data_IF_156368315681
#
_entry.id   IF_156368315681
#
_cell.length_a   1.000
_cell.length_b   1.000
_cell.length_c   1.000
_cell.angle_alpha   90.00
_cell.angle_beta   90.00
_cell.angle_gamma   90.00
#
_symmetry.space_group_name_H-M   'P 1'
#
loop_
_entity.id
_entity.type
_entity.pdbx_description
1 polymer ?
#
# COMPACT_ATOMS: atom_id res chain seq x y z
N UNK A 1 7.27 10.08 28.01
CA UNK A 1 6.92 8.53 27.39
C UNK A 1 5.76 8.73 26.47
N UNK A 2 4.66 9.68 27.24
CA UNK A 2 3.25 9.43 26.97
C UNK A 2 3.59 10.47 25.18
N UNK A 3 4.36 11.70 25.19
CA UNK A 3 4.49 12.38 24.14
C UNK A 3 4.52 11.67 23.16
N UNK A 4 5.34 10.17 22.86
CA UNK A 4 5.71 9.66 21.53
C UNK A 4 4.80 8.62 20.86
N UNK A 5 3.48 8.63 21.64
CA UNK A 5 2.08 8.27 21.17
C UNK A 5 0.97 9.21 21.46
N UNK A 6 1.29 10.53 21.57
CA UNK A 6 0.51 11.38 21.48
C UNK A 6 -0.99 11.60 20.70
N UNK A 7 -0.66 11.41 19.42
CA UNK A 7 -0.93 10.89 17.95
C UNK A 7 -2.18 9.78 18.09
N UNK A 8 -2.32 8.83 19.26
CA UNK A 8 -2.45 7.46 18.93
C UNK A 8 -3.59 7.44 20.39
N UNK A 9 -3.46 8.70 21.62
CA UNK A 9 -4.07 8.28 22.44
C UNK A 9 -5.63 9.45 22.68
N UNK A 10 -6.23 8.80 23.45
CA UNK A 10 -7.46 9.77 24.31
C UNK A 10 -6.91 11.50 25.06
N UNK A 11 -6.94 12.97 24.24
CA UNK A 11 -7.06 13.87 25.21
C UNK A 11 -8.41 14.06 25.57
N UNK A 12 -8.08 15.07 26.43
CA UNK A 12 -9.58 15.84 27.80
C UNK A 12 -9.41 16.93 26.69
N UNK A 13 -10.65 17.40 27.38
CA UNK A 13 -10.49 19.16 26.55
C UNK A 13 -9.77 20.02 26.73
N UNK A 14 -8.70 20.21 27.89
CA UNK A 14 -7.23 20.74 28.15
C UNK A 14 -6.19 20.15 27.15
N UNK A 15 -6.03 19.53 26.69
CA UNK A 15 -5.13 18.62 25.53
C UNK A 15 -4.26 17.65 26.62
N UNK A 16 -4.87 17.09 27.31
CA UNK A 16 -4.21 16.54 28.77
C UNK A 16 -4.30 14.92 28.05
N UNK A 17 -3.70 14.00 28.11
CA UNK A 17 -3.70 12.73 27.97
C UNK A 17 -4.81 12.04 29.32
N UNK A 18 -5.59 11.37 28.78
CA UNK A 18 -6.59 10.62 29.39
C UNK A 18 -5.76 9.57 29.62
N UNK A 19 -5.50 9.07 31.70
CA UNK A 19 -4.87 8.37 31.56
C UNK A 19 -5.84 7.13 32.89
N UNK A 20 -5.65 5.99 33.02
CA UNK A 20 -6.26 4.45 33.48
C UNK A 20 -5.61 5.16 35.54
N UNK A 21 -6.34 4.35 36.28
CA UNK A 21 -6.03 3.97 37.68
C UNK A 21 -4.45 3.71 37.91
N UNK A 22 -3.71 3.08 36.64
CA UNK A 22 -2.07 2.52 36.65
C UNK A 22 -1.38 3.71 35.96
N UNK A 23 -2.05 5.13 35.75
CA UNK A 23 -1.46 5.94 34.98
C UNK A 23 -0.70 5.72 33.81
N UNK A 24 -1.65 4.98 32.76
CA UNK A 24 -1.09 4.58 31.33
C UNK A 24 -2.31 5.19 30.44
N UNK A 25 -2.01 6.20 29.41
CA UNK A 25 -2.88 6.48 28.61
C UNK A 25 -3.98 5.79 27.47
N UNK A 26 -4.92 5.87 27.60
CA UNK A 26 -5.75 5.43 26.38
C UNK A 26 -5.91 5.35 25.12
N UNK A 27 -5.40 4.30 24.51
CA UNK A 27 -5.37 4.28 23.07
C UNK A 27 -6.72 4.55 22.51
N UNK A 28 -6.86 5.26 21.33
CA UNK A 28 -7.56 5.86 20.61
C UNK A 28 -8.04 4.28 19.66
N UNK A 29 -9.23 4.12 19.28
CA UNK A 29 -9.48 3.16 18.64
C UNK A 29 -9.05 3.38 16.90
N UNK A 30 -8.25 2.24 17.00
CA UNK A 30 -7.39 2.05 15.73
C UNK A 30 -8.59 2.03 14.21
N UNK A 31 -8.02 3.07 13.81
CA UNK A 31 -9.03 3.42 12.16
C UNK A 31 -8.89 2.18 11.30
N UNK A 32 -9.58 1.79 10.02
CA UNK A 32 -9.34 0.81 9.13
C UNK A 32 -8.01 1.03 8.28
N UNK A 33 -7.48 0.18 8.25
CA UNK A 33 -5.87 0.24 8.01
C UNK A 33 -5.62 -1.17 6.51
N UNK A 34 -5.38 -0.92 5.71
CA UNK A 34 -4.48 -1.78 4.70
C UNK A 34 -3.12 -2.28 5.24
N UNK A 35 -2.94 -3.82 3.85
CA UNK A 35 -1.72 -3.98 4.03
C UNK A 35 -1.40 -4.08 2.82
N UNK A 36 0.12 -4.36 2.60
CA UNK A 36 0.78 -4.14 1.30
C UNK A 36 -0.09 -5.69 0.32
N UNK A 37 -0.61 -6.85 0.74
CA UNK A 37 -1.00 -7.57 0.27
C UNK A 37 -2.33 -7.02 -0.16
N UNK A 38 -3.34 -6.12 0.21
CA UNK A 38 -4.32 -5.71 -0.48
C UNK A 38 -3.88 -4.57 -1.54
N UNK A 39 -2.80 -3.79 -1.46
CA UNK A 39 -2.55 -3.64 -2.76
C UNK A 39 -2.00 -4.64 -3.75
N UNK A 40 -1.23 -5.77 -3.57
CA UNK A 40 -1.06 -6.52 -4.61
C UNK A 40 -2.90 -7.48 -5.32
N UNK A 41 -3.54 -7.49 -4.51
CA UNK A 41 -4.73 -7.71 -4.83
C UNK A 41 -5.13 -6.97 -5.41
N UNK A 42 -5.27 -5.52 -5.52
CA UNK A 42 -5.57 -4.13 -6.35
C UNK A 42 -5.24 -4.73 -7.50
N UNK A 43 -3.90 -4.11 -7.33
CA UNK A 43 -2.89 -4.91 -8.94
C UNK A 43 -3.84 -5.49 -9.68
N UNK A 44 -3.57 -7.15 -9.09
CA UNK A 44 -4.05 -7.76 -10.20
C UNK A 44 -5.25 -8.07 -10.40
N UNK A 45 -6.52 -7.03 -9.51
CA UNK A 45 -7.72 -6.87 -10.05
C UNK A 45 -7.95 -5.97 -11.06
N UNK A 46 -6.71 -5.06 -11.09
CA UNK A 46 -6.51 -3.77 -12.16
C UNK A 46 -7.65 -2.75 -11.69
N UNK A 47 -7.52 -2.87 -10.44
CA UNK A 47 -8.26 -1.67 -9.67
C UNK A 47 -7.62 -0.32 -10.19
N UNK A 48 -8.48 0.94 -10.22
CA UNK A 48 -7.94 2.42 -10.56
C UNK A 48 -6.82 2.76 -9.82
N UNK A 49 -5.99 3.46 -10.07
CA UNK A 49 -4.71 3.85 -9.82
C UNK A 49 -4.73 4.21 -8.76
N UNK A 50 -6.01 5.97 -8.64
CA UNK A 50 -6.19 6.47 -7.19
C UNK A 50 -6.93 5.43 -6.17
N UNK A 51 -7.41 4.65 -6.43
CA UNK A 51 -7.83 3.38 -5.13
C UNK A 51 -6.70 2.49 -4.82
N UNK A 52 -5.56 2.10 -5.77
CA UNK A 52 -4.21 1.61 -5.34
C UNK A 52 -3.66 3.04 -4.22
N UNK A 53 -3.19 3.52 -4.91
CA UNK A 53 -2.30 5.10 -4.05
C UNK A 53 -3.44 5.46 -2.97
N UNK A 54 -4.39 5.61 -2.78
CA UNK A 54 -5.35 5.64 -1.32
C UNK A 54 -5.02 4.39 -0.27
N UNK A 55 -4.84 3.16 -0.56
CA UNK A 55 -4.70 1.97 0.07
C UNK A 55 -3.43 2.26 0.46
N UNK A 56 -1.97 2.52 -0.08
CA UNK A 56 -0.88 2.36 0.19
C UNK A 56 -1.00 3.48 0.98
N UNK A 57 -1.67 4.76 1.46
CA UNK A 57 -2.09 5.77 2.61
C UNK A 57 -2.08 5.04 3.69
N UNK A 58 -3.28 4.02 3.75
CA UNK A 58 -3.52 3.23 4.68
C UNK A 58 -2.97 2.14 5.23
N UNK A 59 -1.55 1.59 4.55
CA UNK A 59 -0.70 1.12 5.16
C UNK A 59 0.48 1.45 6.20
N UNK A 60 0.63 2.76 5.33
CA UNK A 60 1.87 4.10 5.78
C UNK A 60 0.97 3.75 7.41
N UNK A 61 -0.14 4.45 7.57
CA UNK A 61 -0.68 5.07 8.73
C UNK A 61 -1.02 3.14 9.68
N UNK A 62 -1.26 2.35 8.85
CA UNK A 62 -1.28 0.70 9.40
C UNK A 62 0.49 0.43 10.39
N UNK A 63 1.20 0.79 9.74
CA UNK A 63 2.65 0.76 10.48
C UNK A 63 2.99 2.19 11.44
N UNK A 64 2.68 2.91 11.28
CA UNK A 64 2.21 4.03 12.80
C UNK A 64 1.63 2.99 13.96
N UNK A 65 0.21 2.65 13.54
CA UNK A 65 -0.76 2.19 14.42
C UNK A 65 -0.01 0.93 15.28
N UNK A 66 0.70 0.16 14.26
CA UNK A 66 1.23 -1.06 14.91
C UNK A 66 2.68 -0.97 16.05
N UNK A 67 3.40 0.16 15.17
CA UNK A 67 4.60 0.64 16.11
C UNK A 67 3.61 1.09 17.52
N UNK A 68 2.37 2.46 17.84
CA UNK A 68 1.69 3.31 18.88
C UNK A 68 1.39 1.89 19.50
N UNK A 69 0.44 1.01 19.24
CA UNK A 69 0.32 -0.63 20.30
C UNK A 69 1.67 -1.39 20.70
N UNK A 70 2.50 -1.90 19.96
CA UNK A 70 3.80 -2.27 20.74
C UNK A 70 4.03 -1.04 21.36
N UNK A 71 4.69 0.50 21.12
CA UNK A 71 5.01 1.37 22.49
C UNK A 71 4.07 1.24 23.58
N UNK A 72 2.40 1.30 23.51
CA UNK A 72 1.80 0.97 24.40
C UNK A 72 2.31 -0.33 25.71
N UNK A 73 2.31 -1.31 24.69
CA UNK A 73 2.44 -3.11 25.10
C UNK A 73 3.68 -2.38 26.16
N UNK A 74 4.49 -2.09 25.76
CA UNK A 74 6.09 -1.58 26.22
C UNK A 74 5.91 -0.73 27.85
N UNK A 75 4.31 0.13 27.65
CA UNK A 75 4.09 1.15 28.59
C UNK A 75 4.22 0.40 29.63
N UNK A 76 3.09 -0.64 29.43
CA UNK A 76 2.63 -1.60 30.57
C UNK A 76 3.05 -2.84 31.21
N UNK A 77 4.03 -3.22 30.03
CA UNK A 77 5.46 -4.26 30.91
C UNK A 77 6.53 -3.17 31.94
N UNK A 78 6.54 -2.18 31.23
CA UNK A 78 7.38 -1.38 31.79
C UNK A 78 7.22 -0.88 33.60
N UNK A 79 5.42 -0.66 33.31
CA UNK A 79 4.76 -0.61 34.43
C UNK A 79 5.13 -1.24 35.56
N UNK A 80 4.55 -2.75 35.04
CA UNK A 80 4.64 -3.83 35.78
C UNK A 80 6.00 -4.26 36.55
N UNK A 81 6.88 -4.12 35.49
CA UNK A 81 8.24 -3.94 36.27
C UNK A 81 9.09 -3.32 37.07
N UNK A 82 8.55 -1.96 36.65
CA UNK A 82 8.86 -0.79 38.12
C UNK A 82 7.99 -1.39 39.39
N UNK A 83 7.07 -1.26 38.98
CA UNK A 83 5.92 -2.37 40.38
C UNK A 83 6.68 -3.37 41.38
N UNK A 84 6.99 -4.47 40.26
CA UNK A 84 7.72 -5.24 40.74
C UNK A 84 8.84 -5.03 41.72
N UNK A 85 10.36 -4.51 41.28
CA UNK A 85 11.28 -3.83 41.58
C UNK A 85 11.50 -3.04 42.46
N UNK A 86 10.38 -2.49 42.38
CA UNK A 86 10.04 -0.84 44.17
C UNK A 86 9.62 -1.86 45.29
N UNK A 87 9.21 -2.98 45.33
CA UNK A 87 8.58 -4.12 45.62
C UNK A 87 9.73 -5.22 46.32
N UNK A 88 10.82 -5.01 45.93
CA UNK A 88 11.62 -6.44 46.11
C UNK A 88 11.44 -6.48 47.53
N UNK A 89 11.59 -7.98 48.02
CA UNK A 89 11.69 -8.46 49.64
C UNK A 89 13.08 -7.84 49.88
N UNK A 90 12.96 -7.65 51.24
CA UNK A 90 14.17 -7.63 51.77
C UNK A 90 14.90 -8.86 52.14
N UNK A 91 16.23 -7.89 52.02
CA UNK A 91 17.85 -9.64 51.59
C UNK A 91 17.11 -10.38 53.05
N UNK A 92 17.00 -11.47 53.24
CA UNK A 92 17.06 -12.09 53.97
C UNK A 92 18.56 -13.19 54.28
N UNK A 93 19.04 -13.13 55.31
CA UNK A 93 20.25 -14.26 56.48
C UNK A 93 20.09 -15.64 56.07
N UNK A 94 20.33 -16.72 55.44
CA UNK A 94 20.09 -17.81 55.28
C UNK A 94 20.64 -18.34 56.57
N UNK A 95 20.25 -19.53 56.86
CA UNK A 95 20.85 -20.39 58.23
C UNK A 95 22.50 -20.34 58.09
N UNK A 96 23.03 -20.03 57.09
CA UNK A 96 24.38 -19.97 57.04
C UNK A 96 24.80 -18.55 56.85
N UNK A 97 24.30 -17.81 57.36
CA UNK A 97 24.26 -16.26 57.63
C UNK A 97 24.68 -15.64 56.24
N UNK A 98 24.64 -16.06 54.99
CA UNK A 98 24.42 -15.77 53.84
C UNK A 98 23.52 -15.02 52.98
N UNK A 99 23.84 -13.79 53.09
CA UNK A 99 22.76 -12.72 52.62
C UNK A 99 21.80 -13.15 51.26
N UNK A 100 20.83 -13.11 50.97
CA UNK A 100 20.21 -13.22 49.81
C UNK A 100 19.78 -12.09 49.47
N UNK A 101 19.97 -11.65 48.15
CA UNK A 101 19.10 -10.40 47.88
C UNK A 101 18.36 -11.10 46.45
N UNK A 102 17.18 -10.16 46.60
CA UNK A 102 16.71 -10.79 45.38
C UNK A 102 16.55 -9.79 44.15
N UNK A 103 16.44 -10.31 43.22
CA UNK A 103 17.05 -9.91 41.73
C UNK A 103 16.35 -9.51 41.14
N UNK A 104 16.21 -7.51 40.57
CA UNK A 104 15.22 -7.26 39.93
C UNK A 104 15.25 -7.50 38.62
N UNK A 105 13.75 -7.46 38.26
CA UNK A 105 13.78 -7.69 36.59
C UNK A 105 14.23 -6.91 35.85
N UNK A 106 14.60 -7.28 34.74
CA UNK A 106 15.41 -6.36 33.69
C UNK A 106 14.49 -5.49 32.93
N UNK A 107 14.55 -3.61 33.04
CA UNK A 107 13.83 -3.28 31.99
C UNK A 107 13.15 -3.60 30.38
N UNK A 108 11.87 -3.42 30.11
CA UNK A 108 11.69 -4.01 28.94
C UNK A 108 12.42 -2.88 27.91
N UNK A 109 12.52 -3.84 26.23
CA UNK A 109 13.41 -2.95 25.44
C UNK A 109 12.01 -1.98 24.93
N UNK A 110 12.17 -0.57 24.40
CA UNK A 110 11.74 -0.05 23.58
C UNK A 110 11.60 -0.18 22.10
N UNK A 111 10.32 -0.58 21.74
CA UNK A 111 10.25 -0.08 20.15
C UNK A 111 10.93 0.86 19.47
N UNK A 112 11.54 0.80 18.56
CA UNK A 112 11.96 2.23 17.57
C UNK A 112 10.90 2.29 16.15
N UNK A 113 10.22 3.66 16.56
CA UNK A 113 9.39 4.45 15.84
C UNK A 113 9.58 3.80 14.05
N UNK A 114 9.11 3.37 13.17
CA UNK A 114 9.01 3.38 11.92
C UNK A 114 8.84 4.84 11.56
N UNK A 115 9.95 4.71 10.41
CA UNK A 115 9.74 6.35 9.21
C UNK A 115 8.42 6.49 8.43
N UNK A 116 7.82 7.31 8.63
CA UNK A 116 6.34 7.49 8.11
C UNK A 116 6.72 7.27 6.27
N UNK A 117 6.49 5.82 5.85
CA UNK A 117 6.53 5.80 4.28
C UNK A 117 5.67 6.43 3.48
N UNK A 118 6.21 7.74 2.26
CA UNK A 118 5.34 8.08 1.72
C UNK A 118 4.60 6.74 0.76
N UNK A 119 3.48 7.29 -0.16
CA UNK A 119 2.95 6.45 -1.11
C UNK A 119 3.98 6.16 -2.06
N UNK A 120 4.73 6.69 -2.71
CA UNK A 120 6.09 6.67 -3.79
C UNK A 120 6.64 5.75 -2.75
N UNK A 121 7.04 5.41 -1.75
CA UNK A 121 7.86 4.69 -0.96
C UNK A 121 7.36 3.21 -1.11
N UNK A 122 5.51 3.11 -0.39
CA UNK A 122 5.00 2.13 -0.50
C UNK A 122 5.00 1.51 -1.97
N UNK A 123 4.79 2.73 -2.98
CA UNK A 123 4.67 1.64 -4.02
C UNK A 123 5.81 1.44 -4.82
N UNK A 124 6.50 1.42 -4.79
CA UNK A 124 7.88 1.60 -5.28
C UNK A 124 7.93 -0.15 -5.75
N UNK A 125 7.88 -1.03 -5.17
CA UNK A 125 8.10 -2.78 -5.55
C UNK A 125 7.18 -3.09 -6.76
N UNK A 126 6.45 -1.94 -6.85
CA UNK A 126 4.76 -2.43 -7.59
C UNK A 126 5.12 -1.33 -8.92
N UNK A 127 5.78 -0.34 -9.01
CA UNK A 127 6.18 0.56 -10.12
C UNK A 127 6.27 -0.22 -11.51
N UNK A 128 6.76 -1.20 -11.89
CA UNK A 128 6.37 -1.75 -12.98
C UNK A 128 5.27 -2.38 -13.25
N UNK A 129 4.82 -2.96 -12.62
CA UNK A 129 3.04 -3.35 -12.75
C UNK A 129 2.07 -2.32 -13.13
N UNK A 130 2.56 -1.05 -11.89
CA UNK A 130 1.78 0.14 -12.15
C UNK A 130 1.96 0.78 -13.25
N UNK A 131 3.07 1.20 -14.32
CA UNK A 131 3.47 1.55 -15.36
C UNK A 131 2.97 1.03 -16.24
N UNK A 132 2.79 0.04 -16.33
CA UNK A 132 2.05 -1.51 -17.59
C UNK A 132 0.89 -0.92 -17.50
N UNK A 133 0.12 -0.63 -15.89
CA UNK A 133 -1.30 -0.30 -16.12
C UNK A 133 -1.69 1.18 -16.44
N UNK A 134 -0.64 2.08 -15.96
CA UNK A 134 -0.96 3.22 -16.93
C UNK A 134 -0.73 3.39 -18.39
N UNK A 135 -0.01 2.35 -19.12
CA UNK A 135 0.37 1.94 -20.22
C UNK A 135 0.98 3.70 -20.73
N UNK A 136 0.43 3.54 -22.16
CA UNK A 136 1.02 4.58 -23.13
C UNK A 136 -0.97 5.63 -23.42
N UNK A 137 -0.20 6.69 -23.78
CA UNK A 137 -0.93 7.86 -24.54
C UNK A 137 -1.14 7.37 -26.36
N UNK A 138 -2.23 7.72 -26.32
CA UNK A 138 -2.77 7.45 -27.73
C UNK A 138 -3.45 8.27 -27.84
N UNK A 139 -3.83 9.27 -28.76
CA UNK A 139 -4.83 10.11 -28.86
C UNK A 139 -5.41 10.75 -27.90
N UNK A 140 -4.38 10.97 -26.87
CA UNK A 140 -5.12 11.76 -25.51
C UNK A 140 -5.66 10.67 -24.26
N UNK A 141 -5.56 9.35 -24.78
CA UNK A 141 -5.66 8.06 -23.92
C UNK A 141 -4.66 7.47 -23.49
N UNK A 142 -4.54 7.30 -22.26
CA UNK A 142 -3.87 6.23 -21.44
C UNK A 142 -4.05 4.44 -21.53
N UNK A 143 -3.59 4.18 -22.50
CA UNK A 143 -3.82 2.75 -22.85
C UNK A 143 -3.50 1.62 -22.30
N UNK A 144 -3.75 1.11 -20.91
CA UNK A 144 -3.26 -0.50 -20.42
C UNK A 144 -2.53 -0.90 -21.09
N UNK A 145 -1.42 -1.53 -20.91
CA UNK A 145 -0.52 -2.79 -21.69
C UNK A 145 -0.89 -4.00 -21.18
N UNK A 146 -2.31 -4.14 -20.87
CA UNK A 146 -3.15 -5.22 -20.90
C UNK A 146 -3.13 -6.45 -21.66
N UNK A 147 -3.53 -8.11 -21.51
CA UNK A 147 -4.10 -8.69 -22.28
C UNK A 147 -5.32 -8.27 -23.42
N UNK A 148 -5.99 -7.87 -22.43
CA UNK A 148 -7.78 -7.48 -22.99
C UNK A 148 -7.25 -6.55 -24.60
N UNK A 149 -7.04 -5.47 -24.05
CA UNK A 149 -6.16 -4.17 -25.04
C UNK A 149 -5.47 -5.24 -26.53
N UNK A 150 -4.20 -6.06 -25.92
CA UNK A 150 -3.53 -7.01 -26.96
C UNK A 150 -4.59 -7.69 -27.76
N UNK A 151 -5.60 -8.15 -27.18
CA UNK A 151 -6.61 -9.37 -27.60
C UNK A 151 -7.52 -8.42 -29.08
N UNK A 152 -7.69 -7.54 -28.14
CA UNK A 152 -8.38 -6.74 -29.15
C UNK A 152 -7.79 -6.11 -30.34
N UNK A 153 -6.61 -5.32 -30.29
CA UNK A 153 -6.27 -4.59 -31.41
C UNK A 153 -5.29 -6.31 -32.40
N UNK A 154 -5.39 -7.25 -31.62
CA UNK A 154 -5.17 -8.61 -32.66
C UNK A 154 -6.07 -8.88 -33.31
N UNK A 155 -7.65 -9.15 -32.84
CA UNK A 155 -8.73 -8.83 -32.88
C UNK A 155 -9.29 -7.84 -34.49
N UNK A 156 -8.69 -6.49 -34.62
CA UNK A 156 -8.99 -5.49 -35.18
C UNK A 156 -7.90 -6.07 -36.04
N UNK A 157 -6.56 -6.14 -36.64
CA UNK A 157 -6.34 -6.84 -37.50
C UNK A 157 -6.41 -7.73 -38.00
N UNK A 158 -6.78 -8.76 -37.76
CA UNK A 158 -7.11 -9.81 -38.32
C UNK A 158 -8.54 -9.95 -39.27
N UNK A 159 -9.79 -8.45 -38.45
CA UNK A 159 -10.77 -7.90 -38.83
C UNK A 159 -10.35 -7.56 -40.17
N UNK A 160 -9.12 -6.47 -40.12
CA UNK A 160 -8.85 -5.84 -41.43
C UNK A 160 -8.14 -6.78 -42.31
N UNK A 161 -7.22 -7.38 -42.23
CA UNK A 161 -6.82 -7.98 -43.43
C UNK A 161 -7.75 -9.05 -43.86
N UNK A 162 -9.21 -9.70 -43.34
CA UNK A 162 -10.08 -10.08 -43.91
C UNK A 162 -11.36 -8.86 -45.34
N UNK A 163 -11.06 -7.40 -44.93
CA UNK A 163 -11.64 -6.31 -45.23
C UNK A 163 -10.75 -6.30 -46.13
N UNK A 164 -9.56 -6.42 -46.31
CA UNK A 164 -8.45 -6.23 -47.60
C UNK A 164 -8.08 -7.13 -48.23
N UNK A 165 -8.96 -8.71 -47.96
CA UNK A 165 -8.78 -9.74 -48.56
C UNK A 165 -10.58 -9.75 -49.79
N UNK A 166 -11.39 -9.10 -49.22
CA UNK A 166 -12.85 -8.89 -50.02
C UNK A 166 -12.93 -7.61 -50.47
N UNK A 167 -11.66 -6.46 -50.31
CA UNK A 167 -11.77 -5.19 -50.94
C UNK A 167 -12.54 -4.56 -50.09
N UNK A 168 -12.95 -4.61 -49.48
CA UNK A 168 -13.81 -3.51 -47.92
C UNK A 168 -13.28 -2.75 -47.15
N UNK A 169 -12.13 -2.46 -47.43
CA UNK A 169 -11.05 -1.50 -46.92
C UNK A 169 -11.62 -0.05 -46.35
N UNK A 170 -12.58 0.25 -47.77
CA UNK A 170 -13.05 1.62 -47.37
C UNK A 170 -14.03 1.78 -46.56
N UNK A 171 -14.03 0.71 -45.90
CA UNK A 171 -15.82 0.59 -45.02
C UNK A 171 -15.29 -0.26 -43.78
N UNK A 172 -13.65 -0.39 -43.46
CA UNK A 172 -13.13 -0.82 -42.01
C UNK A 172 -13.39 0.20 -41.29
N UNK A 173 -12.79 1.56 -42.07
CA UNK A 173 -12.40 2.61 -41.03
C UNK A 173 -13.73 3.35 -41.26
N UNK A 174 -13.89 4.47 -39.83
CA UNK A 174 -13.46 5.05 -39.11
C UNK A 174 -13.74 3.42 -37.68
N UNK A 175 -12.65 3.39 -36.95
CA UNK A 175 -13.02 2.63 -36.30
C UNK A 175 -12.98 3.16 -34.76
N UNK A 176 -14.13 2.54 -33.90
CA UNK A 176 -13.77 2.84 -32.27
C UNK A 176 -13.14 1.34 -31.57
N UNK A 177 -11.92 1.68 -31.22
CA UNK A 177 -11.13 0.70 -29.80
C UNK A 177 -11.91 1.30 -28.84
N UNK A 178 -12.31 0.20 -27.76
CA UNK A 178 -12.24 0.32 -26.31
C UNK A 178 -11.18 -0.12 -25.58
N UNK A 179 -10.24 0.76 -25.87
CA UNK A 179 -9.27 0.94 -24.56
C UNK A 179 -9.50 0.59 -23.21
N UNK A 180 -9.02 -0.78 -22.55
CA UNK A 180 -8.92 -0.67 -20.78
C UNK A 180 -7.58 0.42 -20.16
N UNK A 181 -8.36 1.65 -19.45
CA UNK A 181 -7.02 2.39 -18.92
C UNK A 181 -6.98 2.18 -17.39
N UNK A 182 -6.17 2.67 -17.08
CA UNK A 182 -6.14 3.11 -15.66
C UNK A 182 -6.77 3.51 -14.69
N UNK A 183 -7.96 3.87 -15.24
CA UNK A 183 -9.38 4.67 -14.79
C UNK A 183 -10.66 3.68 -15.26
N UNK A 184 -10.69 3.27 -15.89
CA UNK A 184 -11.83 2.40 -16.92
C UNK A 184 -11.83 2.39 -18.20
N UNK A 185 -12.88 1.63 -18.88
CA UNK A 185 -12.59 1.88 -20.43
C UNK A 185 -13.03 3.55 -20.62
N UNK A 186 -12.19 3.74 -22.19
CA UNK A 186 -11.98 4.57 -23.03
C UNK A 186 -11.92 4.76 -24.24
N UNK A 187 -12.64 5.34 -25.15
CA UNK A 187 -12.69 4.99 -26.78
C UNK A 187 -11.48 5.20 -27.14
N UNK A 188 -10.52 5.05 -27.97
CA UNK A 188 -9.93 5.71 -29.38
C UNK A 188 -10.79 5.14 -30.17
N UNK A 189 -10.51 6.55 -31.24
CA UNK A 189 -10.67 6.43 -32.70
C UNK A 189 -9.77 6.22 -33.26
N UNK A 190 -9.82 5.15 -34.44
CA UNK A 190 -8.68 5.44 -35.42
C UNK A 190 -9.46 5.54 -36.68
N UNK A 191 -8.85 6.96 -37.49
CA UNK A 191 -9.52 7.41 -38.46
C UNK A 191 -8.94 6.69 -39.82
N UNK A 192 -7.77 6.18 -39.92
CA UNK A 192 -7.70 5.53 -41.03
C UNK A 192 -6.76 4.16 -40.63
N UNK A 193 -5.94 3.28 -41.44
CA UNK A 193 -5.04 2.54 -41.53
C UNK A 193 -3.56 2.91 -41.29
N UNK A 194 -3.37 4.18 -41.46
CA UNK A 194 -1.50 4.82 -40.62
C UNK A 194 -1.98 4.77 -38.98
N UNK A 195 -2.79 5.58 -38.93
CA UNK A 195 -3.46 5.50 -37.26
C UNK A 195 -3.57 4.03 -36.30
N UNK A 196 -4.52 3.39 -37.25
CA UNK A 196 -4.58 1.88 -36.71
C UNK A 196 -3.20 1.09 -36.42
N UNK A 197 -2.47 1.19 -37.19
CA UNK A 197 -0.97 0.47 -37.76
C UNK A 197 0.17 1.30 -36.42
N UNK A 198 -0.06 3.02 -36.69
CA UNK A 198 1.14 3.33 -35.91
C UNK A 198 0.70 2.78 -33.79
N UNK A 199 -0.78 2.85 -33.66
CA UNK A 199 -1.48 2.70 -32.49
C UNK A 199 -0.23 1.21 -31.94
N UNK A 200 -0.35 -0.21 -32.74
CA UNK A 200 -0.89 -1.50 -32.81
C UNK A 200 1.17 -0.97 -32.59
N UNK A 201 1.49 -0.56 -33.64
CA UNK A 201 3.30 -0.94 -33.20
C UNK A 201 3.83 0.19 -31.55
N UNK A 202 3.01 0.96 -31.56
CA UNK A 202 3.59 2.11 -30.17
C UNK A 202 3.19 0.71 -29.40
N UNK A 203 1.83 0.71 -28.94
CA UNK A 203 1.14 -0.55 -28.06
C UNK A 203 2.62 -1.88 -28.18
N UNK A 204 2.66 -2.29 -29.07
CA UNK A 204 3.69 -3.72 -28.98
C UNK A 204 5.38 -3.43 -29.17
N UNK A 205 6.33 -2.05 -29.31
CA UNK A 205 7.26 -2.05 -28.49
C UNK A 205 7.25 -1.06 -26.96
N UNK A 206 5.95 -0.18 -26.47
CA UNK A 206 5.98 0.00 -25.53
C UNK A 206 5.72 -1.63 -24.30
N UNK A 207 4.71 -2.72 -24.81
CA UNK A 207 4.66 -3.42 -24.12
C UNK A 207 5.97 -4.57 -23.96
N UNK A 208 6.83 -4.57 -25.49
CA UNK A 208 8.44 -5.03 -25.27
C UNK A 208 8.78 -4.57 -24.46
N UNK A 209 9.29 -3.66 -23.96
CA UNK A 209 10.17 -3.12 -22.69
C UNK A 209 9.95 -3.37 -21.17
N UNK A 210 8.75 -4.11 -21.52
CA UNK A 210 8.44 -4.90 -19.52
C UNK A 210 8.36 -6.61 -19.80
N UNK A 211 9.17 -6.87 -20.40
CA UNK A 211 9.15 -8.40 -20.80
C UNK A 211 10.75 -8.80 -21.23
N UNK A 212 11.73 -7.37 -21.38
CA UNK A 212 13.44 -7.80 -20.97
C UNK A 212 13.83 -7.37 -19.95
#
# INVERSE_FOLDING_TARGET
MINKIVDFIVLDEEQTPVLDEQGLPQLLQRPDTKTEQDIERLISLGKPTEVITKFAVLVSLGEQWNWAQEYFDYLVELNEVNEHNANLPEPIANDEGTVIEAEPKPLPIESLRPEVRTVEHVLAPYQRKLSKMVGIEIKGVNVSLNETNQNGLSALKSAFDLATEFDAQGQFFPIKFNAETATGEQVVELADEAEFKQFGLQFILARKSYFE
#
